data_IF_142919510846
#
_entry.id   IF_142919510846
#
_cell.length_a   1.000
_cell.length_b   1.000
_cell.length_c   1.000
_cell.angle_alpha   90.00
_cell.angle_beta   90.00
_cell.angle_gamma   90.00
#
_symmetry.space_group_name_H-M   'P 1'
#
loop_
_entity.id
_entity.type
_entity.pdbx_description
1 polymer ?
#
# COMPACT_ATOMS: atom_id res chain seq x y z
N UNK A 1 13.31 10.15 -34.47
CA UNK A 1 12.54 8.95 -33.92
C UNK A 1 13.04 8.70 -32.63
N UNK A 2 13.06 9.16 -31.11
CA UNK A 2 13.59 8.67 -30.20
C UNK A 2 13.36 7.56 -29.04
N UNK A 3 14.06 7.06 -28.07
CA UNK A 3 13.57 6.55 -27.29
C UNK A 3 13.15 6.93 -26.10
N UNK A 4 12.04 6.06 -25.10
CA UNK A 4 12.03 7.18 -23.81
C UNK A 4 11.98 5.99 -22.57
N UNK A 5 12.50 6.18 -21.92
CA UNK A 5 12.95 5.01 -20.80
C UNK A 5 11.60 5.99 -19.56
N UNK A 6 11.01 5.11 -18.73
CA UNK A 6 9.51 6.10 -17.74
C UNK A 6 10.05 5.16 -16.46
N UNK A 7 9.81 5.92 -15.12
CA UNK A 7 9.30 5.25 -14.55
C UNK A 7 8.13 5.52 -13.91
N UNK A 8 6.93 4.70 -13.48
CA UNK A 8 5.62 5.39 -13.54
C UNK A 8 4.93 4.35 -12.69
N UNK A 9 4.36 4.19 -11.29
CA UNK A 9 3.13 3.02 -11.08
C UNK A 9 1.59 3.43 -11.45
N UNK A 10 1.52 4.19 -12.44
CA UNK A 10 0.17 4.38 -13.32
C UNK A 10 0.22 3.44 -14.00
N UNK A 11 -0.40 2.01 -14.34
CA UNK A 11 -1.26 0.95 -14.96
C UNK A 11 -1.34 1.21 -16.31
N UNK A 12 -2.69 2.08 -16.28
CA UNK A 12 -3.10 2.10 -17.50
C UNK A 12 -2.43 3.31 -18.62
N UNK A 13 -1.39 3.80 -18.08
CA UNK A 13 -0.61 4.59 -18.63
C UNK A 13 0.84 3.84 -19.18
N UNK A 14 1.18 3.06 -18.18
CA UNK A 14 1.81 2.20 -18.96
C UNK A 14 1.46 1.11 -19.88
N UNK A 15 0.40 1.04 -19.41
CA UNK A 15 -0.43 -0.17 -20.66
C UNK A 15 -0.65 0.64 -22.01
N UNK A 16 -0.82 1.44 -22.14
CA UNK A 16 -1.21 2.14 -23.56
C UNK A 16 0.27 2.88 -24.34
N UNK A 17 1.46 3.26 -23.35
CA UNK A 17 2.44 3.75 -23.55
C UNK A 17 3.88 3.07 -23.86
N UNK A 18 4.11 1.76 -23.04
CA UNK A 18 5.42 1.02 -23.37
C UNK A 18 5.27 -0.26 -24.07
N UNK A 19 6.07 -0.71 -24.89
CA UNK A 19 6.27 -1.57 -25.48
C UNK A 19 6.69 -2.83 -25.15
N UNK A 20 7.94 -2.53 -23.77
CA UNK A 20 9.06 -3.22 -23.14
C UNK A 20 8.82 -3.03 -21.81
N UNK A 21 8.90 -3.57 -20.41
CA UNK A 21 9.27 -3.71 -19.25
C UNK A 21 10.47 -4.09 -18.92
N UNK A 22 10.86 -3.40 -17.94
CA UNK A 22 12.29 -3.85 -17.07
C UNK A 22 12.20 -3.93 -15.69
N UNK A 23 11.79 -5.07 -14.78
CA UNK A 23 11.83 -5.50 -13.39
C UNK A 23 13.23 -5.83 -13.09
N UNK A 24 13.25 -5.00 -11.71
CA UNK A 24 14.31 -4.96 -10.78
C UNK A 24 13.83 -6.18 -9.93
N UNK A 25 14.07 -7.20 -9.83
CA UNK A 25 13.42 -8.06 -8.95
C UNK A 25 14.96 -9.06 -8.45
N UNK A 26 14.75 -9.12 -7.09
CA UNK A 26 16.56 -10.40 -6.95
C UNK A 26 17.62 -9.87 -7.00
N UNK A 27 17.64 -8.79 -7.45
CA UNK A 27 19.18 -8.14 -7.49
C UNK A 27 19.43 -8.08 -9.26
N UNK A 28 18.55 -8.76 -9.88
CA UNK A 28 18.72 -9.47 -11.48
C UNK A 28 17.18 -8.16 -12.24
N UNK A 29 17.53 -8.00 -13.33
CA UNK A 29 16.79 -7.10 -14.87
C UNK A 29 16.17 -8.75 -15.21
N UNK A 30 14.88 -8.48 -15.13
CA UNK A 30 14.05 -9.63 -15.97
C UNK A 30 13.63 -8.30 -17.43
N UNK A 31 13.30 -8.61 -17.98
CA UNK A 31 12.82 -7.73 -19.39
C UNK A 31 11.61 -8.91 -20.21
N UNK A 32 10.27 -7.90 -19.97
CA UNK A 32 9.51 -8.25 -20.45
C UNK A 32 9.16 -7.33 -21.98
N UNK A 33 8.72 -7.92 -23.49
CA UNK A 33 8.52 -7.58 -24.12
C UNK A 33 6.85 -7.76 -24.38
N UNK A 34 6.53 -6.33 -24.17
CA UNK A 34 5.04 -6.03 -23.89
C UNK A 34 4.74 -5.27 -23.07
N UNK A 35 3.22 -4.92 -23.32
CA UNK A 35 3.14 -3.92 -22.16
C UNK A 35 2.33 -4.22 -20.91
N UNK A 36 1.79 -3.68 -20.22
CA UNK A 36 1.83 -4.25 -18.64
C UNK A 36 1.06 -5.18 -18.21
N UNK A 37 -0.16 -5.58 -18.93
CA UNK A 37 -0.76 -6.33 -18.88
C UNK A 37 -0.11 -7.69 -19.15
N UNK A 38 1.07 -8.17 -20.12
CA UNK A 38 1.54 -9.07 -20.28
C UNK A 38 2.79 -8.73 -19.08
N UNK A 39 3.29 -8.09 -19.03
CA UNK A 39 4.36 -8.38 -17.98
C UNK A 39 3.47 -8.61 -16.36
N UNK A 40 2.37 -8.25 -15.85
CA UNK A 40 1.75 -8.81 -15.13
C UNK A 40 1.38 -10.46 -15.27
N UNK A 41 1.09 -11.08 -16.28
CA UNK A 41 0.47 -12.60 -16.75
C UNK A 41 2.21 -13.26 -16.38
N UNK A 42 3.33 -12.77 -17.28
CA UNK A 42 4.27 -13.29 -17.65
C UNK A 42 5.10 -13.43 -15.80
N UNK A 43 5.07 -12.27 -15.41
CA UNK A 43 5.44 -12.13 -13.48
C UNK A 43 4.69 -13.34 -12.83
N UNK A 44 3.15 -13.49 -13.03
CA UNK A 44 2.83 -14.53 -12.27
C UNK A 44 2.99 -16.16 -12.58
N UNK A 45 3.25 -16.42 -13.41
CA UNK A 45 3.72 -17.67 -14.00
C UNK A 45 4.74 -17.95 -13.34
N UNK A 46 6.02 -16.93 -13.95
CA UNK A 46 7.50 -16.86 -13.34
C UNK A 46 7.46 -17.01 -11.81
N UNK A 47 6.76 -16.53 -11.37
CA UNK A 47 6.54 -16.36 -9.75
C UNK A 47 5.88 -17.32 -8.99
N UNK A 48 5.12 -18.26 -9.62
CA UNK A 48 4.40 -19.71 -9.20
C UNK A 48 5.31 -21.04 -10.09
N UNK A 49 6.08 -20.57 -10.76
CA UNK A 49 7.00 -21.85 -10.88
C UNK A 49 8.69 -21.96 -10.00
N UNK A 50 8.95 -20.25 -9.87
CA UNK A 50 9.97 -20.04 -8.67
C UNK A 50 9.58 -20.58 -7.82
N UNK A 51 8.59 -20.36 -7.30
CA UNK A 51 8.09 -21.24 -5.61
C UNK A 51 8.21 -22.65 -5.50
N UNK A 52 7.58 -22.92 -7.10
CA UNK A 52 7.41 -24.59 -6.79
C UNK A 52 8.86 -24.91 -6.74
N UNK A 53 9.50 -24.45 -7.94
CA UNK A 53 10.99 -24.91 -7.37
C UNK A 53 11.52 -24.90 -6.29
N UNK A 54 11.70 -24.00 -5.65
CA UNK A 54 11.99 -24.35 -4.13
C UNK A 54 11.38 -24.95 -3.25
N UNK A 55 9.84 -24.97 -3.49
CA UNK A 55 9.43 -26.29 -2.53
C UNK A 55 9.79 -27.19 -2.60
N UNK A 56 9.89 -28.06 -4.10
CA UNK A 56 10.53 -29.32 -4.50
C UNK A 56 12.34 -29.09 -4.04
N UNK A 57 12.89 -28.13 -4.48
CA UNK A 57 14.24 -28.25 -3.33
C UNK A 57 14.49 -28.11 -2.03
N UNK A 58 13.28 -27.69 -0.92
CA UNK A 58 13.48 -27.70 0.11
C UNK A 58 13.10 -28.90 0.05
N UNK A 59 12.36 -29.88 -0.19
CA UNK A 59 11.58 -31.20 0.26
C UNK A 59 12.87 -32.06 -0.15
N UNK A 60 13.64 -32.09 -1.36
CA UNK A 60 15.01 -32.82 -1.49
C UNK A 60 15.95 -32.87 -0.48
N UNK A 61 16.12 -31.43 0.18
CA UNK A 61 17.13 -30.98 0.77
C UNK A 61 16.90 -31.96 2.29
N UNK A 62 15.07 -31.55 2.54
CA UNK A 62 14.61 -32.20 4.09
C UNK A 62 14.86 -33.91 3.68
N UNK A 63 14.72 -34.61 2.74
CA UNK A 63 14.77 -36.08 2.75
C UNK A 63 16.33 -36.30 2.37
N UNK A 64 17.01 -35.74 1.96
CA UNK A 64 18.72 -36.16 2.01
C UNK A 64 19.18 -35.89 3.46
N UNK A 65 18.93 -34.54 3.99
CA UNK A 65 19.44 -34.47 5.60
C UNK A 65 18.55 -35.97 6.52
N UNK A 66 17.30 -36.45 6.28
CA UNK A 66 17.03 -37.24 7.13
C UNK A 66 17.74 -38.56 6.60
N UNK A 67 18.24 -38.77 5.64
CA UNK A 67 19.35 -39.74 5.52
C UNK A 67 20.40 -39.90 5.79
N UNK A 68 21.06 -38.67 5.67
CA UNK A 68 22.17 -38.55 6.56
C UNK A 68 22.35 -38.74 7.81
N UNK A 69 21.30 -38.38 8.30
CA UNK A 69 21.06 -38.34 9.80
C UNK A 69 21.00 -40.00 10.58
N UNK A 70 19.93 -40.77 9.50
CA UNK A 70 19.93 -42.23 9.77
C UNK A 70 21.19 -42.81 9.18
N UNK A 71 21.95 -42.81 8.53
CA UNK A 71 23.14 -43.01 7.68
C UNK A 71 24.78 -42.85 8.89
N UNK A 72 24.61 -41.56 9.38
CA UNK A 72 25.62 -41.17 10.38
C UNK A 72 25.39 -42.35 11.75
N UNK A 73 24.27 -42.68 12.05
CA UNK A 73 24.21 -43.68 13.21
C UNK A 73 24.78 -45.66 12.43
N UNK A 74 25.59 -45.24 11.61
CA UNK A 74 25.76 -46.39 11.17
C UNK A 74 27.19 -46.55 10.73
N UNK A 75 28.50 -46.97 11.04
CA UNK A 75 29.82 -46.82 10.68
C UNK A 75 29.97 -47.30 9.16
N UNK A 76 29.54 -48.46 8.81
CA UNK A 76 29.39 -48.95 7.52
C UNK A 76 28.60 -48.03 6.47
N UNK A 77 28.06 -46.99 6.84
CA UNK A 77 27.40 -45.80 5.98
C UNK A 77 27.71 -44.77 5.87
N UNK A 78 28.83 -44.28 6.87
CA UNK A 78 29.42 -42.85 6.89
C UNK A 78 30.00 -42.79 5.36
N UNK A 79 30.27 -42.79 4.67
CA UNK A 79 31.09 -42.64 3.65
C UNK A 79 29.93 -42.10 2.70
N UNK A 80 28.82 -42.89 2.84
CA UNK A 80 27.18 -42.31 1.86
C UNK A 80 27.03 -41.44 2.49
N UNK A 81 27.01 -41.17 3.84
CA UNK A 81 26.54 -39.78 4.25
C UNK A 81 27.35 -38.40 3.80
N UNK A 82 28.63 -38.80 3.79
CA UNK A 82 29.67 -37.81 3.39
C UNK A 82 29.61 -37.48 2.10
N UNK A 83 29.06 -38.28 1.09
CA UNK A 83 28.63 -38.27 -0.10
C UNK A 83 27.43 -37.29 -0.61
N UNK A 84 26.41 -37.90 0.19
CA UNK A 84 25.34 -36.66 -0.08
C UNK A 84 25.35 -35.57 0.61
N UNK A 85 25.67 -35.46 2.22
CA UNK A 85 26.56 -33.84 2.26
C UNK A 85 26.91 -33.41 1.23
N UNK A 86 27.97 -33.68 0.71
CA UNK A 86 29.16 -33.01 -0.41
C UNK A 86 28.16 -32.39 -1.45
N UNK A 87 26.78 -32.82 -2.20
CA UNK A 87 26.28 -32.75 -2.78
C UNK A 87 25.21 -31.92 -2.03
N UNK A 88 24.80 -31.76 -1.06
CA UNK A 88 23.78 -30.94 -0.81
C UNK A 88 24.88 -29.40 -0.64
N UNK A 89 26.05 -29.78 0.26
CA UNK A 89 26.91 -28.71 -0.15
C UNK A 89 27.37 -27.80 -1.71
N UNK A 90 26.84 -28.75 -2.29
CA UNK A 90 27.20 -27.83 -3.81
C UNK A 90 25.95 -27.92 -4.96
N UNK A 91 24.82 -27.70 -3.39
CA UNK A 91 23.69 -26.73 -4.61
C UNK A 91 23.62 -25.80 -4.59
N UNK A 92 23.32 -25.19 -5.39
CA UNK A 92 22.61 -23.72 -5.91
C UNK A 92 21.36 -23.71 -5.43
N UNK A 93 21.10 -23.03 -4.45
CA UNK A 93 19.88 -22.55 -3.54
C UNK A 93 19.18 -21.96 -4.25
N UNK A 94 17.87 -22.35 -4.61
CA UNK A 94 16.64 -21.39 -4.62
C UNK A 94 15.92 -20.50 -3.94
N UNK A 95 16.09 -19.56 -4.59
CA UNK A 95 15.44 -18.15 -3.09
C UNK A 95 14.22 -18.43 -3.17
N UNK A 96 13.04 -18.00 -2.14
CA UNK A 96 12.16 -18.21 -2.39
C UNK A 96 11.21 -16.94 -3.10
N UNK A 97 10.36 -17.35 -3.60
CA UNK A 97 9.46 -16.59 -4.40
C UNK A 97 9.17 -15.19 -3.84
N UNK A 98 9.54 -13.87 -3.84
CA UNK A 98 8.86 -13.08 -2.97
C UNK A 98 7.57 -12.71 -3.75
N UNK A 99 6.82 -13.30 -2.55
CA UNK A 99 5.53 -13.15 -2.89
C UNK A 99 4.63 -12.32 -2.48
N UNK A 100 3.89 -10.77 -3.67
CA UNK A 100 3.47 -9.95 -2.94
C UNK A 100 2.52 -10.66 -2.43
N UNK A 101 2.21 -10.26 -0.82
CA UNK A 101 1.61 -10.85 -0.06
C UNK A 101 0.06 -10.62 -0.85
N UNK A 102 -0.69 -11.75 -0.47
CA UNK A 102 -2.26 -11.51 -0.97
C UNK A 102 -3.09 -10.44 -0.44
N UNK A 103 -4.00 -9.81 -1.27
CA UNK A 103 -4.94 -8.43 -0.97
C UNK A 103 -5.37 -8.57 0.40
N UNK A 104 -5.19 -8.45 1.35
CA UNK A 104 -5.98 -8.30 2.53
C UNK A 104 -6.89 -7.24 2.77
N UNK A 105 -8.05 -8.10 2.73
CA UNK A 105 -9.22 -7.23 2.93
C UNK A 105 -8.98 -6.19 4.35
N UNK A 106 -8.70 -5.00 4.08
CA UNK A 106 -8.81 -4.23 5.29
C UNK A 106 -10.15 -3.49 5.50
N UNK A 107 -10.61 -4.64 6.65
CA UNK A 107 -11.96 -4.12 7.55
C UNK A 107 -11.80 -2.95 8.08
N UNK A 108 -12.59 -2.06 7.33
CA UNK A 108 -12.61 -0.62 8.61
C UNK A 108 -13.76 -1.60 9.16
N UNK A 109 -13.18 -0.69 10.69
CA UNK A 109 -14.11 -1.13 11.78
C UNK A 109 -14.01 0.31 12.43
N UNK A 110 -15.84 0.94 12.11
CA UNK A 110 -16.21 2.29 12.40
C UNK A 110 -16.72 1.73 14.03
N UNK A 111 -16.66 2.94 15.20
CA UNK A 111 -16.99 2.67 16.32
C UNK A 111 -18.79 3.01 16.49
N UNK A 112 -19.18 4.16 15.82
CA UNK A 112 -20.36 4.77 15.55
C UNK A 112 -20.81 4.85 14.05
N UNK A 113 -21.97 4.25 14.45
CA UNK A 113 -22.73 3.87 12.68
C UNK A 113 -23.31 6.00 12.79
N UNK A 114 -22.82 6.59 11.58
CA UNK A 114 -23.50 8.03 11.71
C UNK A 114 -24.27 8.29 11.15
N UNK A 115 -25.10 9.24 10.87
CA UNK A 115 -26.55 8.82 10.31
C UNK A 115 -26.54 9.16 9.09
N UNK A 116 -27.60 8.84 8.06
CA UNK A 116 -27.77 9.33 6.94
C UNK A 116 -26.67 10.41 6.24
N UNK A 117 -27.19 11.51 6.05
CA UNK A 117 -26.39 12.29 5.62
C UNK A 117 -25.09 12.71 6.52
N UNK A 118 -23.26 12.67 6.14
CA UNK A 118 -22.59 12.44 6.76
C UNK A 118 -22.32 14.43 6.53
N UNK A 119 -22.31 14.71 5.47
CA UNK A 119 -21.80 16.36 5.84
C UNK A 119 -22.71 16.76 4.22
N UNK A 120 -23.59 18.13 4.09
CA UNK A 120 -24.09 18.89 3.47
C UNK A 120 -23.34 20.15 3.83
N UNK A 121 -23.00 20.84 2.17
CA UNK A 121 -23.03 22.24 1.80
C UNK A 121 -24.37 22.97 1.44
N UNK A 122 -24.56 23.95 1.40
CA UNK A 122 -25.47 24.91 0.91
C UNK A 122 -24.94 25.76 0.67
N UNK A 123 -25.75 25.92 -0.72
CA UNK A 123 -25.04 27.82 -1.22
C UNK A 123 -23.23 28.37 -0.93
N UNK A 124 -22.60 27.20 -0.99
CA UNK A 124 -21.22 27.49 -0.56
C UNK A 124 -20.67 28.19 -2.27
N UNK A 125 -20.03 29.24 -1.85
CA UNK A 125 -18.85 30.15 -2.61
C UNK A 125 -17.43 30.40 -2.43
N UNK A 126 -16.35 30.11 -3.28
CA UNK A 126 -15.38 30.13 -2.93
C UNK A 126 -14.41 30.87 -4.16
N UNK A 127 -13.55 31.97 -3.53
CA UNK A 127 -12.99 32.52 -4.15
C UNK A 127 -11.29 32.90 -3.72
N UNK A 128 -10.22 33.15 -4.52
CA UNK A 128 -9.33 33.28 -4.01
C UNK A 128 -8.85 34.85 -4.97
N UNK A 129 -9.09 35.96 -4.18
CA UNK A 129 -8.92 37.36 -4.76
C UNK A 129 -10.07 37.61 -6.10
N UNK A 130 -9.86 37.45 -7.00
CA UNK A 130 -10.71 38.03 -8.54
C UNK A 130 -10.89 36.37 -8.83
N UNK A 131 -9.76 34.83 -8.56
CA UNK A 131 -10.28 33.47 -9.02
C UNK A 131 -11.22 32.89 -8.24
N UNK A 132 -12.47 32.87 -9.04
CA UNK A 132 -14.00 32.73 -8.53
C UNK A 132 -13.42 30.77 -8.74
N UNK A 133 -13.24 29.95 -7.47
CA UNK A 133 -13.41 28.55 -7.98
C UNK A 133 -14.73 27.63 -8.12
N UNK A 134 -15.87 28.55 -7.36
CA UNK A 134 -17.52 27.88 -7.21
C UNK A 134 -18.37 28.44 -7.06
N UNK A 135 -19.45 29.07 -7.45
CA UNK A 135 -20.42 29.82 -6.90
C UNK A 135 -21.52 28.99 -6.43
N UNK A 136 -22.27 29.43 -5.26
CA UNK A 136 -23.58 28.43 -4.78
C UNK A 136 -23.88 27.57 -5.21
N UNK A 137 -22.65 26.57 -4.89
CA UNK A 137 -22.77 25.25 -4.65
C UNK A 137 -23.22 24.47 -3.79
N UNK A 138 -24.37 23.42 -4.44
CA UNK A 138 -24.79 22.72 -2.81
C UNK A 138 -24.37 20.95 -3.02
N UNK A 139 -23.77 20.27 -2.44
CA UNK A 139 -23.80 18.93 -2.13
C UNK A 139 -24.23 18.72 -0.98
N UNK A 140 -24.47 17.06 -1.21
CA UNK A 140 -25.04 16.45 0.11
C UNK A 140 -24.50 15.40 -0.08
N UNK A 141 -23.46 14.10 0.71
CA UNK A 141 -22.75 13.38 0.90
C UNK A 141 -22.91 12.18 1.74
N UNK A 142 -24.03 11.13 1.34
CA UNK A 142 -24.74 10.26 2.52
C UNK A 142 -24.02 8.91 2.57
N UNK A 143 -24.00 8.24 3.75
CA UNK A 143 -23.53 7.36 4.16
C UNK A 143 -23.73 6.43 3.01
N UNK A 144 -22.32 5.46 2.58
CA UNK A 144 -22.18 4.62 2.13
C UNK A 144 -21.66 5.11 0.83
N UNK A 145 -21.67 6.53 0.44
CA UNK A 145 -21.62 7.43 -0.90
C UNK A 145 -19.78 7.00 -1.28
N UNK A 146 -19.56 6.46 -2.40
CA UNK A 146 -18.02 6.47 -3.22
C UNK A 146 -17.88 7.32 -4.23
N UNK A 147 -17.67 8.60 -3.45
CA UNK A 147 -17.64 9.70 -4.82
C UNK A 147 -16.19 9.74 -5.05
N UNK A 148 -16.10 10.47 -5.97
CA UNK A 148 -15.03 10.91 -6.91
C UNK A 148 -14.96 12.26 -7.94
N UNK A 149 -14.09 12.86 -6.99
CA UNK A 149 -14.16 14.60 -7.35
C UNK A 149 -13.26 14.51 -8.98
N UNK A 150 -13.28 14.60 -9.56
CA UNK A 150 -13.36 14.58 -11.20
C UNK A 150 -12.96 15.99 -11.80
N UNK A 151 -12.11 16.76 -12.09
CA UNK A 151 -11.64 17.78 -13.24
C UNK A 151 -10.55 17.91 -13.52
N UNK A 152 -10.30 18.95 -14.26
CA UNK A 152 -8.57 19.55 -14.70
C UNK A 152 -7.97 20.39 -13.62
N UNK A 153 -6.42 20.18 -13.55
CA UNK A 153 -5.98 20.49 -12.44
C UNK A 153 -5.84 21.97 -12.26
N UNK A 154 -5.84 22.56 -11.02
CA UNK A 154 -6.53 23.96 -10.56
C UNK A 154 -7.93 24.51 -10.77
N UNK A 155 -8.78 23.21 -10.86
CA UNK A 155 -10.32 23.61 -11.04
C UNK A 155 -11.01 23.52 -9.60
N UNK A 156 -10.03 23.64 -8.32
CA UNK A 156 -10.65 23.35 -7.01
C UNK A 156 -11.16 22.23 -6.64
N UNK A 157 -10.64 20.99 -7.28
CA UNK A 157 -11.03 19.66 -6.37
C UNK A 157 -10.75 19.45 -4.87
N UNK A 158 -9.44 20.07 -5.12
CA UNK A 158 -8.33 19.84 -3.39
C UNK A 158 -8.92 20.78 -2.70
N UNK A 159 -9.59 22.20 -2.92
CA UNK A 159 -10.69 23.33 -2.12
C UNK A 159 -11.60 22.71 -2.01
N UNK A 160 -12.16 22.50 -2.79
CA UNK A 160 -13.59 21.17 -2.38
C UNK A 160 -13.61 20.44 -0.87
N UNK A 161 -12.70 19.76 -1.48
CA UNK A 161 -12.16 18.54 -0.06
C UNK A 161 -11.70 18.58 0.89
N UNK A 162 -11.43 20.13 1.22
CA UNK A 162 -10.45 21.05 2.42
C UNK A 162 -11.94 21.55 3.07
N UNK A 163 -12.50 22.26 2.35
CA UNK A 163 -13.72 22.81 2.68
C UNK A 163 -14.87 21.97 3.30
N UNK A 164 -14.82 20.78 2.64
CA UNK A 164 -15.40 19.42 2.85
C UNK A 164 -14.74 19.28 4.50
N UNK A 165 -13.76 18.80 4.09
CA UNK A 165 -12.89 18.65 6.31
C UNK A 165 -12.82 19.34 6.81
N UNK A 166 -13.17 21.17 6.70
CA UNK A 166 -13.18 21.91 7.28
C UNK A 166 -11.88 22.45 7.62
N UNK A 167 -11.18 22.48 7.09
CA UNK A 167 -9.52 22.98 6.86
C UNK A 167 -9.49 24.39 6.08
N UNK A 168 -10.51 24.02 5.32
CA UNK A 168 -10.84 25.74 4.30
C UNK A 168 -11.95 26.55 4.75
N UNK A 169 -11.66 27.68 4.93
CA UNK A 169 -12.79 28.42 4.83
C UNK A 169 -13.30 28.71 3.62
N UNK A 170 -14.88 29.03 3.46
CA UNK A 170 -15.58 29.04 2.20
C UNK A 170 -16.19 30.49 2.46
N UNK A 171 -16.59 31.28 1.34
CA UNK A 171 -17.02 33.17 1.33
C UNK A 171 -18.07 33.20 1.81
N UNK A 172 -19.07 32.64 1.24
CA UNK A 172 -20.58 32.70 1.46
C UNK A 172 -21.13 31.17 1.44
N UNK A 173 -22.33 30.62 2.24
CA UNK A 173 -22.94 29.49 2.29
C UNK A 173 -23.03 29.11 3.91
N UNK A 174 -23.42 27.68 3.65
CA UNK A 174 -23.48 26.76 4.73
C UNK A 174 -22.90 25.63 4.84
N UNK A 175 -21.93 25.10 5.56
CA UNK A 175 -21.72 23.57 5.96
C UNK A 175 -21.94 22.98 7.37
N UNK A 176 -22.64 21.96 7.21
CA UNK A 176 -23.43 20.80 8.37
C UNK A 176 -22.58 19.61 8.48
N UNK A 177 -22.13 19.64 9.61
CA UNK A 177 -21.56 17.84 9.71
C UNK A 177 -22.96 16.85 10.29
N UNK A 178 -23.05 15.85 9.58
CA UNK A 178 -24.29 15.22 10.31
C UNK A 178 -23.99 14.72 11.56
N UNK A 179 -25.13 13.68 12.15
CA UNK A 179 -25.10 13.25 13.33
C UNK A 179 -23.69 11.77 13.63
N UNK A 180 -23.07 11.95 15.17
CA UNK A 180 -21.93 11.15 14.80
C UNK A 180 -20.86 11.00 13.89
N UNK A 181 -20.71 11.79 13.07
CA UNK A 181 -19.61 11.88 11.47
C UNK A 181 -18.15 11.80 12.52
N UNK A 182 -17.70 10.69 12.47
CA UNK A 182 -16.22 10.99 12.63
C UNK A 182 -15.43 11.11 11.27
N UNK A 183 -14.92 11.94 10.73
CA UNK A 183 -13.84 12.49 9.65
C UNK A 183 -12.52 12.23 9.47
N UNK A 184 -11.78 11.52 8.62
CA UNK A 184 -10.66 11.76 8.23
C UNK A 184 -10.07 12.34 7.59
N UNK A 185 -9.40 13.01 6.93
CA UNK A 185 -8.72 13.70 5.57
C UNK A 185 -7.30 13.48 5.59
N UNK A 186 -6.81 12.58 4.32
CA UNK A 186 -5.37 12.46 3.90
C UNK A 186 -5.48 13.17 2.65
N UNK A 187 -4.13 14.34 2.74
CA UNK A 187 -3.98 15.36 2.52
C UNK A 187 -2.34 15.34 2.12
N UNK A 188 -1.71 15.89 1.12
CA UNK A 188 -0.42 16.04 0.65
C UNK A 188 0.74 15.91 1.49
N UNK A 189 0.18 17.26 2.36
CA UNK A 189 0.94 17.55 3.80
C UNK A 189 0.67 16.91 5.06
N UNK A 190 -0.30 15.40 4.84
CA UNK A 190 0.14 14.56 5.95
C UNK A 190 1.53 14.25 6.45
N UNK A 191 2.40 14.16 5.30
CA UNK A 191 3.99 13.50 5.29
C UNK A 191 4.22 14.40 6.72
N UNK A 192 4.09 15.93 6.51
CA UNK A 192 4.80 16.44 7.74
C UNK A 192 4.12 16.66 9.01
N UNK A 193 2.82 16.05 9.11
CA UNK A 193 2.00 15.95 10.16
C UNK A 193 2.39 14.58 10.93
N UNK A 194 3.30 13.67 10.46
CA UNK A 194 3.99 12.34 11.32
C UNK A 194 4.85 12.97 12.30
N UNK A 195 4.91 12.17 13.50
CA UNK A 195 5.98 12.70 14.88
C UNK A 195 7.49 11.97 14.21
N UNK A 196 8.58 12.69 13.57
CA UNK A 196 9.56 11.83 12.89
C UNK A 196 10.37 11.09 14.23
N UNK A 197 10.15 11.52 15.29
CA UNK A 197 10.82 10.85 16.70
C UNK A 197 10.28 9.11 17.26
N UNK A 198 8.85 9.75 16.56
CA UNK A 198 8.18 8.14 16.50
C UNK A 198 8.79 6.57 16.23
N UNK A 199 8.70 5.57 16.57
CA UNK A 199 8.76 4.55 15.74
C UNK A 199 7.08 4.29 14.69
N UNK A 200 6.91 3.87 13.94
CA UNK A 200 6.03 3.73 13.13
C UNK A 200 4.81 2.65 13.80
N UNK A 201 5.32 1.95 14.87
CA UNK A 201 4.14 1.55 15.57
C UNK A 201 3.69 2.35 16.54
N UNK A 202 4.14 3.45 17.21
CA UNK A 202 3.85 4.26 18.07
C UNK A 202 3.26 5.34 17.11
N UNK A 203 3.60 5.94 16.16
CA UNK A 203 2.91 7.01 15.02
C UNK A 203 1.49 5.59 15.00
N UNK A 204 1.11 4.60 14.81
CA UNK A 204 -0.27 3.98 14.69
C UNK A 204 -0.81 4.24 16.34
N UNK A 205 -0.26 3.77 17.28
CA UNK A 205 -1.06 3.56 18.82
C UNK A 205 -1.72 5.17 18.46
N UNK A 206 -0.72 6.34 18.70
CA UNK A 206 -1.44 7.77 18.40
C UNK A 206 -3.10 8.29 18.18
N UNK A 207 -2.83 7.32 16.86
CA UNK A 207 -4.07 7.32 15.72
C UNK A 207 -5.93 6.95 17.06
N UNK A 208 -5.12 6.79 17.89
CA UNK A 208 -6.49 6.60 18.88
C UNK A 208 -7.22 4.92 18.04
N UNK A 209 -6.65 4.25 17.74
CA UNK A 209 -7.29 2.71 17.54
C UNK A 209 -7.11 2.07 18.56
N UNK A 210 -7.99 1.43 18.46
CA UNK A 210 -8.31 0.16 19.69
C UNK A 210 -7.64 -1.46 19.67
N UNK A 211 -7.24 -1.17 18.14
CA UNK A 211 -6.11 -2.85 17.67
C UNK A 211 -4.66 -2.57 18.63
N UNK A 212 -4.96 -3.95 18.81
CA UNK A 212 -3.64 -4.17 19.60
C UNK A 212 -2.19 -4.92 18.64
N UNK A 213 -0.56 -4.04 19.60
CA UNK A 213 0.00 -4.47 18.88
C UNK A 213 -0.09 -5.24 17.82
N UNK A 214 -0.27 -6.63 17.54
CA UNK A 214 -0.41 -7.85 16.81
C UNK A 214 -0.93 -7.10 15.41
N UNK A 215 -2.23 -6.58 15.73
CA UNK A 215 -3.17 -6.47 14.98
C UNK A 215 -2.46 -5.27 13.93
N UNK A 216 -1.73 -4.63 14.38
CA UNK A 216 -1.09 -3.03 14.51
C UNK A 216 -0.18 -3.45 12.85
N UNK A 217 0.96 -4.63 13.41
CA UNK A 217 1.64 -4.97 12.52
C UNK A 217 1.05 -5.82 11.50
N UNK A 218 0.47 -6.51 12.00
CA UNK A 218 -0.59 -7.24 10.28
C UNK A 218 -0.64 -6.45 9.95
N UNK A 219 -1.59 -5.39 9.97
CA UNK A 219 -2.03 -4.15 9.33
C UNK A 219 -0.55 -3.42 8.32
N UNK A 220 0.25 -2.93 9.29
CA UNK A 220 1.63 -2.65 8.85
C UNK A 220 2.35 -3.42 7.51
N UNK A 221 2.28 -5.03 7.59
CA UNK A 221 2.28 -5.65 6.72
C UNK A 221 1.92 -5.42 5.50
N UNK A 222 0.30 -5.44 5.25
CA UNK A 222 -0.11 -5.08 4.45
C UNK A 222 0.27 -3.84 3.46
N UNK A 223 1.33 -2.94 4.18
CA UNK A 223 1.50 -1.88 3.82
C UNK A 223 3.45 -1.87 3.58
N UNK A 224 3.16 -3.10 3.02
CA UNK A 224 4.66 -3.83 2.83
C UNK A 224 5.91 -3.36 4.04
N UNK A 225 5.66 -3.09 5.34
CA UNK A 225 6.22 -2.66 6.38
C UNK A 225 6.10 -4.24 7.22
N UNK A 226 7.06 -5.30 7.20
CA UNK A 226 7.14 -6.86 8.00
C UNK A 226 8.42 -6.84 8.90
N UNK A 227 8.10 -7.51 9.46
CA UNK A 227 9.07 -8.03 10.82
C UNK A 227 9.28 -6.64 11.87
N UNK A 228 10.47 -6.47 11.79
CA UNK A 228 10.90 -5.10 12.32
C UNK A 228 10.66 -3.70 11.81
N UNK A 229 10.40 -4.10 10.88
CA UNK A 229 10.19 -2.37 10.23
C UNK A 229 8.98 -1.85 11.10
N UNK A 230 8.44 -2.09 11.36
CA UNK A 230 7.54 -1.21 12.35
C UNK A 230 8.08 -0.67 13.48
N UNK A 231 9.60 -1.09 13.99
CA UNK A 231 10.17 -0.51 15.21
C UNK A 231 10.82 0.48 14.55
N UNK A 232 11.06 0.65 13.40
CA UNK A 232 11.97 1.79 12.24
C UNK A 232 11.01 3.14 12.82
N UNK A 233 12.48 4.19 12.71
CA UNK A 233 11.92 6.00 13.29
C UNK A 233 11.16 6.60 12.39
N UNK A 234 10.14 6.99 12.28
CA UNK A 234 9.38 7.64 11.10
C UNK A 234 10.44 8.68 10.49
N UNK A 235 12.06 9.24 10.93
CA UNK A 235 12.69 10.15 10.30
C UNK A 235 13.68 9.19 9.35
N UNK A 236 13.82 8.69 9.52
CA UNK A 236 14.57 7.40 8.75
C UNK A 236 13.85 6.49 7.20
N UNK A 237 12.35 6.93 7.21
CA UNK A 237 11.62 6.53 6.20
C UNK A 237 12.18 7.62 4.72
N UNK A 238 12.37 6.67 3.77
CA UNK A 238 11.87 7.52 2.71
C UNK A 238 10.50 8.05 2.13
N UNK A 239 10.51 9.29 1.31
CA UNK A 239 8.96 9.81 1.14
C UNK A 239 7.57 8.69 0.92
N UNK A 240 8.46 7.67 0.02
CA UNK A 240 6.67 6.36 -0.25
C UNK A 240 6.26 5.98 1.05
N UNK A 241 7.38 5.82 1.90
CA UNK A 241 7.56 4.90 3.37
C UNK A 241 6.74 5.64 4.33
N UNK A 242 6.91 6.87 4.66
CA UNK A 242 5.96 8.25 4.94
C UNK A 242 4.42 7.90 4.54
N UNK A 243 4.65 8.11 3.08
CA UNK A 243 2.96 8.30 2.62
C UNK A 243 2.68 6.94 3.00
N UNK A 244 3.04 5.57 2.71
CA UNK A 244 1.96 4.45 3.59
C UNK A 244 1.99 4.64 5.06
N UNK A 245 2.73 5.16 5.92
CA UNK A 245 2.24 4.98 6.90
C UNK A 245 1.10 5.67 7.51
N UNK A 246 1.64 7.03 6.48
CA UNK A 246 0.43 8.13 6.80
C UNK A 246 -0.96 7.59 6.37
N UNK A 247 -1.34 6.96 4.84
CA UNK A 247 -2.24 6.49 5.15
C UNK A 247 -2.43 4.98 5.80
N UNK A 248 -2.05 4.41 6.25
CA UNK A 248 -2.32 3.21 7.37
C UNK A 248 -2.39 3.96 8.56
N UNK A 249 -2.08 5.11 8.95
CA UNK A 249 -2.36 5.89 9.71
C UNK A 249 -4.56 6.40 9.67
N UNK A 250 -4.59 6.78 8.47
CA UNK A 250 -5.82 7.43 8.24
C UNK A 250 -6.91 5.86 8.29
N UNK A 251 -6.46 5.32 8.18
CA UNK A 251 -7.54 3.46 7.65
C UNK A 251 -7.70 2.71 9.25
N UNK A 252 -6.87 3.46 9.93
CA UNK A 252 -6.85 2.53 11.35
C UNK A 252 -7.62 3.86 12.32
N UNK A 253 -7.51 4.73 11.87
CA UNK A 253 -8.51 5.91 12.12
C UNK A 253 -9.65 5.14 12.90
N UNK A 254 -10.92 6.51 13.71
CA UNK A 254 -12.21 5.50 14.02
C UNK A 254 -12.99 6.10 12.66
N UNK A 255 -12.58 7.05 12.01
CA UNK A 255 -13.09 7.99 10.71
C UNK A 255 -14.40 6.65 10.45
N UNK A 256 -15.74 7.24 10.07
CA UNK A 256 -16.56 6.84 9.94
C UNK A 256 -17.02 7.75 8.24
N UNK A 257 -15.98 8.45 7.75
CA UNK A 257 -16.00 9.08 6.61
C UNK A 257 -14.43 10.03 6.38
N UNK A 258 -14.17 9.14 5.35
CA UNK A 258 -12.66 9.07 4.61
C UNK A 258 -12.64 10.29 3.41
N UNK A 259 -12.07 10.95 3.57
CA UNK A 259 -11.40 12.09 2.53
C UNK A 259 -9.64 11.95 2.21
N UNK A 260 -9.76 11.49 0.64
CA UNK A 260 -8.47 10.96 -0.09
C UNK A 260 -8.20 12.20 -0.93
N UNK A 261 -7.35 13.18 -0.62
CA UNK A 261 -6.33 14.02 -1.92
C UNK A 261 -5.58 13.51 -2.48
N UNK A 262 -5.95 13.07 -3.95
CA UNK A 262 -4.79 12.15 -4.45
C UNK A 262 -4.00 11.34 -3.26
N UNK A 263 -4.47 10.20 -3.08
CA UNK A 263 -3.92 9.26 -2.18
C UNK A 263 -3.30 8.65 -3.13
N UNK A 264 -2.85 8.24 -4.32
CA UNK A 264 -2.06 7.04 -5.00
C UNK A 264 -0.56 7.85 -5.28
N UNK A 265 -0.60 9.28 -5.06
CA UNK A 265 0.24 10.15 -5.51
C UNK A 265 1.90 9.57 -4.11
N UNK A 266 2.77 9.27 -4.92
CA UNK A 266 3.57 8.65 -3.69
C UNK A 266 3.81 7.23 -2.87
N UNK A 267 2.59 6.53 -3.30
CA UNK A 267 2.72 4.93 -3.03
C UNK A 267 2.57 3.84 -4.52
N UNK A 268 3.50 2.95 -3.91
CA UNK A 268 3.42 2.38 -5.34
C UNK A 268 2.43 1.27 -6.08
N UNK A 269 2.54 0.25 -6.52
CA UNK A 269 0.99 0.34 -7.61
C UNK A 269 0.67 -1.11 -6.11
N UNK A 270 1.11 -1.97 -5.96
CA UNK A 270 0.73 -2.27 -4.35
C UNK A 270 -0.19 -1.98 -3.39
N UNK A 271 0.13 -0.62 -2.82
CA UNK A 271 -0.42 -0.16 -2.13
C UNK A 271 -1.55 0.89 -2.63
N UNK A 272 -1.72 1.03 -3.96
CA UNK A 272 -2.57 1.61 -4.58
C UNK A 272 -3.84 0.46 -4.81
N UNK A 273 -3.38 -0.73 -5.23
CA UNK A 273 -4.49 -2.24 -4.71
C UNK A 273 -4.46 -2.35 -3.71
N UNK A 274 -4.33 -1.78 -2.10
CA UNK A 274 -5.10 -1.81 -1.31
C UNK A 274 -6.12 -0.71 -1.00
N UNK A 275 -6.34 0.44 -1.79
CA UNK A 275 -7.52 1.06 -1.98
C UNK A 275 -8.53 0.89 -2.72
N UNK A 276 -8.20 0.03 -3.61
CA UNK A 276 -9.18 -0.61 -4.67
C UNK A 276 -10.24 -1.98 -3.88
#
# INVERSE_FOLDING_TARGET
>A
QGSVVIVSHDKYFLNRMVTKIVEVYQQQLHIYNGNYDYYEAEKTIRVEMQQKAYENQQDYIRQNERLVERFRAKASKAAMAQSIMKKLDKLDRIEEAEIERPNIRINFRVDKTPGRVLVELKNVSKAFGENVIFENSTIEIDRGDKIALIGANGKGKSTLLRIIAGVENFSEGERKWGHNVEESFYAQHQLEALNVDNTILDEMKECGSQMNDLELRGLLGCFLFSGDDSDKKIKILSGGEKARVALAKVIVSKANFLMLDEPTNHLDMHSCDLLS
#
